data_IF_153897281084
#
_entry.id   IF_153897281084
#
_cell.length_a   1.000
_cell.length_b   1.000
_cell.length_c   1.000
_cell.angle_alpha   90.00
_cell.angle_beta   90.00
_cell.angle_gamma   90.00
#
_symmetry.space_group_name_H-M   'P 1'
#
loop_
_entity.id
_entity.type
_entity.pdbx_description
1 polymer ?
#
# COMPACT_ATOMS: atom_id res chain seq x y z
N UNK A 1 5.90 2.10 0.39
CA UNK A 1 5.70 2.84 -0.86
C UNK A 1 5.31 1.22 -1.91
N UNK A 2 3.94 1.60 -2.47
CA UNK A 2 3.18 0.98 -3.24
C UNK A 2 3.49 1.18 -4.73
N UNK A 3 4.52 0.86 -5.40
CA UNK A 3 4.72 0.95 -6.89
C UNK A 3 3.46 0.74 -7.97
N UNK A 4 2.60 2.07 -7.94
CA UNK A 4 1.69 2.31 -8.83
C UNK A 4 2.14 2.31 -10.07
N UNK A 5 2.14 1.38 -11.33
CA UNK A 5 2.39 1.51 -12.42
C UNK A 5 2.00 2.48 -13.35
N UNK A 6 0.88 3.33 -13.17
CA UNK A 6 0.04 4.19 -14.11
C UNK A 6 1.25 5.64 -13.60
N UNK A 7 2.13 6.14 -14.22
CA UNK A 7 3.12 7.10 -14.27
C UNK A 7 2.04 8.49 -14.30
N UNK A 8 2.39 8.68 -13.21
CA UNK A 8 2.23 10.00 -13.12
C UNK A 8 3.16 11.12 -13.60
N UNK A 9 2.76 11.63 -15.17
CA UNK A 9 3.45 13.10 -15.50
C UNK A 9 4.35 13.75 -14.50
N UNK A 10 4.58 14.31 -14.51
CA UNK A 10 5.06 15.59 -13.34
C UNK A 10 4.63 17.16 -13.77
N UNK A 11 3.23 16.39 -14.71
CA UNK A 11 2.60 17.78 -15.02
C UNK A 11 1.18 17.70 -14.96
N UNK A 12 0.77 16.89 -13.92
CA UNK A 12 -0.36 17.10 -13.19
C UNK A 12 -1.33 16.22 -13.52
N UNK A 13 -1.10 15.29 -14.75
CA UNK A 13 -2.63 14.02 -15.17
C UNK A 13 -3.25 13.50 -14.13
N UNK A 14 -4.05 13.45 -14.22
CA UNK A 14 -4.78 12.20 -13.21
C UNK A 14 -4.37 11.04 -12.94
N UNK A 15 -4.03 10.46 -12.42
CA UNK A 15 -3.32 8.87 -12.39
C UNK A 15 -4.38 8.00 -13.37
N UNK A 16 -4.48 6.76 -13.97
CA UNK A 16 -5.26 6.05 -14.62
C UNK A 16 -6.17 5.72 -13.40
N UNK A 17 -7.37 5.15 -13.89
CA UNK A 17 -8.77 4.47 -13.00
C UNK A 17 -8.32 2.83 -12.94
N UNK A 18 -8.08 2.88 -11.66
CA UNK A 18 -7.61 1.66 -10.91
C UNK A 18 -7.86 0.49 -11.52
N UNK A 19 -8.43 0.47 -11.96
CA UNK A 19 -8.48 -1.04 -13.29
C UNK A 19 -7.90 -1.34 -14.54
N UNK A 20 -6.29 -0.21 -14.62
CA UNK A 20 -5.59 0.26 -15.40
C UNK A 20 -4.06 0.24 -14.72
N UNK A 21 -4.14 0.37 -13.24
CA UNK A 21 -2.90 0.37 -12.81
C UNK A 21 -2.76 -0.98 -12.19
N UNK A 22 -1.73 -1.74 -12.30
CA UNK A 22 -1.12 -2.84 -11.23
C UNK A 22 -0.18 -2.23 -10.00
N UNK A 23 0.17 -2.55 -8.89
CA UNK A 23 0.48 -2.15 -7.77
C UNK A 23 1.22 -3.53 -7.06
N UNK A 24 2.60 -2.96 -6.73
CA UNK A 24 3.31 -4.11 -5.84
C UNK A 24 4.10 -3.48 -4.86
N UNK A 25 3.96 -4.24 -3.76
CA UNK A 25 5.26 -3.55 -2.68
C UNK A 25 6.28 -3.79 -3.12
N UNK A 26 7.14 -2.50 -2.76
CA UNK A 26 8.46 -2.40 -3.01
C UNK A 26 9.78 -2.99 -2.22
N UNK A 27 10.49 -3.48 -2.50
CA UNK A 27 11.35 -3.70 -1.60
C UNK A 27 11.82 -3.45 0.17
N UNK A 28 11.46 -1.90 0.00
CA UNK A 28 11.95 -1.30 1.03
C UNK A 28 10.24 -1.16 1.89
N UNK A 29 9.02 -1.79 1.25
CA UNK A 29 7.75 -2.06 2.18
C UNK A 29 7.76 -3.08 2.79
N UNK A 30 9.08 -4.56 2.12
CA UNK A 30 9.00 -5.16 3.13
C UNK A 30 9.21 -5.38 4.30
N UNK A 31 10.44 -4.28 4.40
CA UNK A 31 11.01 -3.97 5.86
C UNK A 31 10.47 -3.44 6.76
N UNK A 32 9.38 -2.71 6.11
CA UNK A 32 8.41 -2.16 7.34
C UNK A 32 7.34 -2.72 7.62
N UNK A 33 7.22 -3.97 7.11
CA UNK A 33 5.93 -4.69 7.70
C UNK A 33 6.60 -6.20 8.04
N UNK A 34 8.24 -6.14 8.02
CA UNK A 34 9.00 -7.74 8.48
C UNK A 34 8.59 -8.42 9.79
N UNK A 35 7.86 -7.15 10.98
CA UNK A 35 7.68 -8.29 12.33
C UNK A 35 6.16 -7.48 12.85
N UNK A 36 5.46 -6.83 11.59
CA UNK A 36 4.03 -6.98 11.76
C UNK A 36 3.36 -8.32 12.79
N UNK A 37 3.40 -9.72 12.34
CA UNK A 37 2.76 -10.89 12.91
C UNK A 37 3.50 -10.71 14.45
N UNK A 38 4.56 -10.23 14.96
CA UNK A 38 5.56 -10.97 15.75
C UNK A 38 4.28 -10.04 17.55
N UNK A 39 3.71 -9.59 17.31
CA UNK A 39 2.75 -8.72 18.68
C UNK A 39 3.73 -7.79 18.48
N UNK A 40 4.41 -7.15 17.58
CA UNK A 40 5.28 -5.64 17.81
C UNK A 40 4.59 -4.42 17.69
N UNK A 41 3.54 -4.32 17.16
CA UNK A 41 2.29 -3.06 17.26
C UNK A 41 1.08 -3.54 17.92
N UNK A 42 0.55 -2.92 18.72
CA UNK A 42 -0.78 -3.37 18.88
C UNK A 42 -1.65 -2.31 17.74
N UNK A 43 -2.55 -3.97 17.41
CA UNK A 43 -3.48 -4.18 16.48
C UNK A 43 -4.90 -3.28 17.67
N UNK A 44 -5.93 -2.66 16.83
CA UNK A 44 -7.20 -2.41 16.86
C UNK A 44 -8.01 -2.46 15.88
N UNK A 45 -9.30 -3.00 16.37
CA UNK A 45 -10.60 -3.42 15.80
C UNK A 45 -10.66 -2.41 14.53
N UNK A 46 -11.04 -3.49 13.37
CA UNK A 46 -11.29 -2.43 12.01
C UNK A 46 -12.71 -2.10 12.38
N UNK A 47 -12.97 -1.55 11.31
CA UNK A 47 -14.55 -0.37 11.35
C UNK A 47 -15.81 -1.50 11.76
N UNK A 48 -15.63 -2.58 11.38
CA UNK A 48 -17.24 -3.05 11.99
C UNK A 48 -16.77 -4.12 13.22
N UNK A 49 -15.27 -4.00 13.63
CA UNK A 49 -14.68 -4.73 14.52
C UNK A 49 -14.68 -6.41 14.27
N UNK A 50 -15.24 -7.25 12.66
CA UNK A 50 -15.14 -7.90 12.15
C UNK A 50 -13.56 -8.97 12.25
N UNK A 51 -12.53 -7.89 12.44
CA UNK A 51 -11.06 -8.06 12.28
C UNK A 51 -10.30 -7.01 13.15
#
# INVERSE_FOLDING_TARGET
MISISSGRSIDGDPPAAMRYTEARLTKVAHELLEDIDKDTVDFQDNYDGSD
#
